data_IF_427171558589
#
_entry.id   IF_427171558589
#
_cell.length_a   1.000
_cell.length_b   1.000
_cell.length_c   1.000
_cell.angle_alpha   90.00
_cell.angle_beta   90.00
_cell.angle_gamma   90.00
#
_symmetry.space_group_name_H-M   'P 1'
#
loop_
_entity.id
_entity.type
_entity.pdbx_description
1 polymer ?
#
# COMPACT_ATOMS: atom_id res chain seq x y z
N UNK A 1 -8.86 -6.07 -45.23
CA UNK A 1 -8.57 -4.58 -44.88
C UNK A 1 -8.57 -4.85 -43.25
N UNK A 2 -7.76 -4.46 -42.84
CA UNK A 2 -6.99 -4.62 -41.48
C UNK A 2 -7.04 -3.16 -40.74
N UNK A 3 -8.28 -3.28 -39.74
CA UNK A 3 -8.28 -2.44 -38.66
C UNK A 3 -7.73 -2.16 -37.65
N UNK A 4 -6.19 -1.14 -38.19
CA UNK A 4 -5.18 -1.17 -36.74
C UNK A 4 -5.61 -0.78 -35.45
N UNK A 5 -5.64 -1.37 -34.34
CA UNK A 5 -6.61 -0.69 -33.33
C UNK A 5 -4.70 0.07 -32.68
N UNK A 6 -5.39 1.64 -32.68
CA UNK A 6 -4.28 2.63 -32.20
C UNK A 6 -4.26 2.47 -30.69
N UNK A 7 -3.12 1.67 -30.47
CA UNK A 7 -2.16 1.46 -28.99
C UNK A 7 -1.71 2.81 -29.22
N UNK A 8 -2.30 3.55 -28.17
CA UNK A 8 -1.78 4.65 -27.14
C UNK A 8 -0.58 4.16 -26.64
N UNK A 9 0.38 4.57 -27.30
CA UNK A 9 2.45 4.62 -26.98
C UNK A 9 2.27 5.32 -25.75
N UNK A 10 2.05 4.22 -24.78
CA UNK A 10 1.99 4.45 -22.70
C UNK A 10 3.21 5.08 -22.40
N UNK A 11 4.41 5.00 -23.28
CA UNK A 11 5.51 5.36 -23.11
C UNK A 11 5.81 7.07 -23.29
N UNK A 12 5.13 8.01 -23.68
CA UNK A 12 4.96 8.60 -24.07
C UNK A 12 4.29 10.05 -22.67
N UNK A 13 3.83 9.27 -21.65
CA UNK A 13 3.45 9.52 -20.24
C UNK A 13 4.39 9.68 -19.26
N UNK A 14 5.94 9.31 -19.43
CA UNK A 14 6.71 9.15 -18.35
C UNK A 14 8.36 9.47 -18.70
N UNK A 15 8.64 10.54 -18.63
CA UNK A 15 9.21 11.10 -19.00
C UNK A 15 10.65 10.70 -18.29
N UNK A 16 11.08 10.19 -17.18
CA UNK A 16 11.98 10.23 -16.28
C UNK A 16 11.26 8.64 -15.28
N UNK A 17 11.93 7.93 -15.72
CA UNK A 17 11.37 6.78 -14.05
C UNK A 17 10.85 5.51 -14.72
N UNK A 18 11.12 4.73 -14.29
CA UNK A 18 10.19 3.24 -14.10
C UNK A 18 8.97 3.65 -13.50
N UNK A 19 7.86 2.50 -14.45
CA UNK A 19 6.38 2.91 -13.98
C UNK A 19 6.34 2.49 -12.67
N UNK A 20 5.69 3.24 -11.29
CA UNK A 20 5.02 2.29 -10.29
C UNK A 20 3.81 2.16 -10.12
N UNK A 21 3.64 0.89 -9.65
CA UNK A 21 2.11 0.05 -10.39
C UNK A 21 1.88 0.10 -8.93
N UNK A 22 1.07 0.51 -8.40
CA UNK A 22 0.36 0.27 -6.83
C UNK A 22 -0.95 -0.72 -6.75
N UNK A 23 -0.59 -1.70 -6.19
CA UNK A 23 -2.00 -3.16 -6.16
C UNK A 23 -2.03 -3.09 -4.45
N UNK A 24 -3.45 -3.67 -4.90
CA UNK A 24 -3.90 -3.99 -2.73
C UNK A 24 -3.45 -5.12 -2.61
N UNK A 25 -2.39 -5.99 -3.52
CA UNK A 25 -2.05 -7.39 -3.27
C UNK A 25 -2.46 -8.75 -4.01
N UNK A 26 -4.05 -8.39 -4.45
CA UNK A 26 -4.63 -9.27 -4.73
C UNK A 26 -3.69 -10.10 -6.05
N UNK A 27 -3.63 -11.50 -6.28
CA UNK A 27 -3.04 -12.00 -7.06
C UNK A 27 -3.55 -12.04 -8.84
N UNK A 28 -4.62 -11.29 -8.57
CA UNK A 28 -5.14 -11.06 -9.87
C UNK A 28 -4.53 -9.75 -10.61
N UNK A 29 -4.06 -8.88 -10.01
CA UNK A 29 -3.65 -7.64 -10.26
C UNK A 29 -2.34 -7.42 -10.35
N UNK A 30 -1.61 -8.65 -10.66
CA UNK A 30 -0.33 -8.37 -10.95
C UNK A 30 0.18 -9.33 -12.08
N UNK A 31 -0.98 -10.42 -12.43
CA UNK A 31 -0.29 -11.59 -13.35
C UNK A 31 -0.48 -10.72 -15.24
N UNK A 32 -0.59 -9.78 -15.60
CA UNK A 32 -0.12 -9.28 -17.11
C UNK A 32 1.16 -8.38 -16.74
N UNK A 33 2.26 -8.25 -15.41
CA UNK A 33 2.71 -7.44 -15.31
C UNK A 33 4.22 -7.65 -15.20
N UNK A 34 5.19 -7.14 -16.10
CA UNK A 34 6.39 -7.23 -16.46
C UNK A 34 7.27 -7.18 -14.94
N UNK A 35 7.58 -7.83 -13.70
CA UNK A 35 8.25 -6.97 -12.83
C UNK A 35 9.94 -6.34 -13.03
N UNK A 36 10.00 -6.85 -14.14
CA UNK A 36 11.80 -6.10 -14.29
C UNK A 36 11.12 -5.02 -15.07
N UNK A 37 9.74 -4.42 -15.61
CA UNK A 37 9.62 -3.05 -15.91
C UNK A 37 8.87 -1.76 -15.58
N UNK A 38 8.75 -2.13 -13.95
CA UNK A 38 7.89 -1.59 -12.94
C UNK A 38 8.20 -2.05 -11.88
N UNK A 39 8.20 -1.42 -10.92
CA UNK A 39 8.41 -1.11 -9.81
C UNK A 39 7.32 -0.90 -8.96
N UNK A 40 6.64 -2.06 -8.30
CA UNK A 40 4.96 -2.16 -7.45
C UNK A 40 5.49 -1.45 -5.88
N UNK A 41 4.44 -0.98 -5.83
CA UNK A 41 4.09 -0.44 -4.31
C UNK A 41 3.00 -1.31 -3.86
N UNK A 42 2.63 -1.29 -2.66
CA UNK A 42 1.17 -1.82 -1.81
C UNK A 42 0.81 -1.00 -1.06
N UNK A 43 -0.71 -0.73 -0.73
CA UNK A 43 -1.48 0.69 -0.60
C UNK A 43 -1.36 -0.22 0.87
N UNK A 44 -1.10 1.19 1.46
CA UNK A 44 -1.15 1.13 3.72
C UNK A 44 -2.35 1.25 4.17
N UNK A 45 -3.45 1.62 3.11
CA UNK A 45 -4.50 1.72 3.92
C UNK A 45 -5.56 0.55 3.88
N UNK A 46 -5.50 -0.71 3.02
CA UNK A 46 -5.36 -1.84 2.69
C UNK A 46 -4.66 -2.24 4.00
N UNK A 47 -3.14 -2.56 3.97
CA UNK A 47 -2.80 -3.10 5.20
C UNK A 47 -2.96 -2.77 6.78
N UNK A 48 -3.42 -1.39 7.01
CA UNK A 48 -3.90 -0.69 8.07
C UNK A 48 -5.46 -1.77 8.30
N UNK A 49 -5.88 -1.46 7.32
CA UNK A 49 -7.46 -1.67 7.76
C UNK A 49 -7.31 -3.37 8.24
N UNK A 50 -6.48 -4.26 7.75
CA UNK A 50 -6.16 -5.60 8.41
C UNK A 50 -5.74 -5.74 9.84
N UNK A 51 -5.37 -4.47 10.42
CA UNK A 51 -5.35 -4.32 11.97
C UNK A 51 -6.81 -3.84 12.54
N UNK A 52 -6.85 -2.75 11.75
CA UNK A 52 -8.49 -1.64 11.96
C UNK A 52 -9.86 -2.96 12.57
N UNK A 53 -9.58 -3.98 11.41
CA UNK A 53 -10.77 -4.72 11.26
C UNK A 53 -10.53 -5.59 12.76
N UNK A 54 -9.69 -5.75 14.05
CA UNK A 54 -9.55 -6.25 14.62
C UNK A 54 -9.11 -6.00 15.65
N UNK A 55 -9.67 -4.22 15.93
CA UNK A 55 -9.12 -3.35 17.34
C UNK A 55 -9.97 -3.82 18.52
N UNK A 56 -11.26 -4.65 18.09
CA UNK A 56 -12.14 -4.99 19.29
C UNK A 56 -11.53 -6.03 19.93
N UNK A 57 -10.82 -6.88 19.32
CA UNK A 57 -10.29 -8.47 19.96
C UNK A 57 -9.17 -8.40 20.19
N UNK A 58 -8.14 -7.44 19.84
CA UNK A 58 -6.95 -7.16 20.38
C UNK A 58 -5.91 -5.87 20.35
N UNK A 59 -7.20 -4.98 21.39
CA UNK A 59 -6.79 -3.88 21.81
C UNK A 59 -5.44 -2.91 21.80
N UNK A 60 -4.61 -3.74 22.66
CA UNK A 60 -3.71 -3.10 23.33
C UNK A 60 -2.31 -3.90 21.90
N UNK A 61 -2.73 -4.60 22.03
CA UNK A 61 -1.50 -4.80 20.57
C UNK A 61 -1.88 -4.19 19.25
N UNK A 62 -2.71 -3.81 18.63
CA UNK A 62 -3.50 -3.11 17.62
C UNK A 62 -3.46 -1.63 17.92
N UNK A 63 -3.33 -1.14 18.60
CA UNK A 63 -3.43 0.76 19.05
C UNK A 63 -1.96 0.91 19.00
N UNK A 64 -1.15 0.10 18.81
CA UNK A 64 0.14 0.64 18.93
C UNK A 64 0.76 0.70 17.51
N UNK A 65 -0.18 -0.15 16.29
CA UNK A 65 0.40 -0.76 15.17
C UNK A 65 -0.19 1.05 14.56
N UNK A 66 -1.80 1.02 14.89
CA UNK A 66 -2.57 1.71 14.47
C UNK A 66 -2.11 3.70 14.46
N UNK A 67 -1.46 3.57 15.90
CA UNK A 67 -0.47 4.91 16.19
C UNK A 67 0.10 5.28 15.28
N UNK A 68 1.11 4.45 14.83
CA UNK A 68 1.93 4.01 13.69
C UNK A 68 1.61 4.39 12.86
N UNK A 69 0.83 3.89 12.36
CA UNK A 69 -0.35 4.17 10.81
C UNK A 69 -0.63 5.78 10.88
N UNK A 70 -1.56 6.22 12.29
CA UNK A 70 -1.64 7.39 12.02
C UNK A 70 -1.07 8.81 11.50
N UNK A 71 0.69 8.53 12.45
CA UNK A 71 1.64 9.29 12.37
C UNK A 71 2.14 9.39 10.48
N UNK A 72 2.32 8.17 10.26
CA UNK A 72 2.63 7.88 8.78
C UNK A 72 1.39 8.65 7.77
N UNK A 73 0.26 8.91 8.18
CA UNK A 73 -0.33 9.61 7.04
C UNK A 73 -0.92 10.85 7.26
N UNK A 74 -0.12 11.62 8.23
CA UNK A 74 -0.30 12.86 8.58
C UNK A 74 0.55 13.78 7.29
N UNK A 75 1.00 13.12 6.22
CA UNK A 75 2.00 13.90 5.84
C UNK A 75 0.79 14.50 4.42
N UNK A 76 1.03 16.02 4.04
CA UNK A 76 0.01 16.11 3.34
C UNK A 76 0.88 17.23 2.16
N UNK A 77 2.79 16.64 2.07
CA UNK A 77 2.93 17.64 0.69
C UNK A 77 2.81 17.36 -0.15
N UNK A 78 2.68 18.49 -1.04
CA UNK A 78 2.35 18.98 -2.18
C UNK A 78 3.18 18.48 -3.45
N UNK A 79 4.98 18.61 -3.16
CA UNK A 79 5.66 18.46 -4.44
C UNK A 79 6.51 16.75 -4.23
N UNK A 80 6.59 16.04 -5.39
CA UNK A 80 6.87 14.74 -5.64
C UNK A 80 8.01 13.92 -4.25
N UNK A 81 9.31 15.68 -4.66
CA UNK A 81 10.43 15.49 -3.99
C UNK A 81 10.43 15.54 -2.25
N UNK A 82 9.82 16.09 -2.16
CA UNK A 82 9.70 16.90 -0.15
C UNK A 82 8.26 15.65 0.24
N UNK A 83 7.47 15.05 -0.68
CA UNK A 83 7.19 13.66 -0.23
C UNK A 83 8.24 12.68 0.19
N UNK A 84 8.75 12.54 -0.67
CA UNK A 84 9.73 11.41 -0.37
C UNK A 84 10.89 11.69 0.73
N UNK A 85 11.38 12.81 0.60
CA UNK A 85 12.32 12.93 1.89
C UNK A 85 11.65 13.17 2.91
N UNK A 86 10.68 13.68 3.33
CA UNK A 86 9.80 13.80 4.60
C UNK A 86 9.96 12.14 4.57
N UNK A 87 8.79 11.03 3.65
CA UNK A 87 8.50 10.04 4.25
C UNK A 87 9.51 9.14 4.24
N UNK A 88 11.27 9.41 3.71
CA UNK A 88 12.32 8.48 4.40
C UNK A 88 12.90 9.11 5.61
N UNK A 89 12.62 10.28 6.08
CA UNK A 89 13.10 10.59 7.30
C UNK A 89 12.32 10.15 8.22
N UNK A 90 10.95 10.60 8.38
CA UNK A 90 9.62 10.14 9.14
C UNK A 90 9.17 9.36 9.35
N UNK A 91 8.47 8.48 7.89
CA UNK A 91 8.05 7.83 7.67
C UNK A 91 8.51 6.18 7.91
N UNK A 92 9.91 6.12 7.31
CA UNK A 92 10.52 5.12 7.29
C UNK A 92 10.91 4.10 8.21
N UNK A 93 11.00 5.28 9.56
CA UNK A 93 11.22 4.70 10.61
C UNK A 93 10.16 4.00 11.74
N UNK A 94 9.06 4.51 11.25
CA UNK A 94 7.98 4.20 11.76
C UNK A 94 7.16 3.05 11.16
N UNK A 95 7.33 2.36 9.88
CA UNK A 95 7.37 1.09 8.83
C UNK A 95 8.54 0.16 9.58
N UNK A 96 9.15 0.74 9.90
CA UNK A 96 10.41 -0.55 10.63
C UNK A 96 9.80 -0.71 12.15
N UNK A 97 9.40 -0.10 12.89
CA UNK A 97 9.29 -0.10 14.21
C UNK A 97 7.49 -1.20 14.05
N UNK A 98 6.43 -1.12 12.77
CA UNK A 98 6.16 -1.80 12.86
C UNK A 98 6.19 -3.06 12.37
N UNK A 99 7.20 -3.12 11.38
CA UNK A 99 7.75 -4.54 11.15
C UNK A 99 7.96 -5.40 11.75
N UNK A 100 9.04 -4.77 12.96
CA UNK A 100 9.64 -5.47 14.40
C UNK A 100 8.57 -5.55 15.27
N UNK A 101 7.35 -4.89 15.25
CA UNK A 101 6.21 -5.65 16.44
C UNK A 101 5.99 -6.68 15.66
N UNK A 102 5.52 -6.84 14.68
CA UNK A 102 4.91 -8.01 13.81
C UNK A 102 6.05 -9.43 13.74
N UNK A 103 7.10 -9.16 13.74
CA UNK A 103 8.04 -10.00 13.87
C UNK A 103 8.35 -10.48 15.43
N UNK A 104 8.31 -9.64 16.44
CA UNK A 104 8.65 -10.16 17.59
C UNK A 104 7.46 -11.07 17.78
N UNK A 105 5.82 -10.14 17.77
CA UNK A 105 4.51 -11.17 18.26
C UNK A 105 4.94 -12.57 17.54
N UNK A 106 5.34 -12.56 16.79
CA UNK A 106 5.37 -13.80 15.88
C UNK A 106 6.08 -14.85 16.44
N UNK A 107 7.71 -14.06 16.76
CA UNK A 107 8.92 -15.23 17.39
C UNK A 107 8.45 -15.28 18.53
N UNK A 108 8.12 -14.47 19.30
CA UNK A 108 7.62 -15.12 21.07
C UNK A 108 5.88 -15.66 21.11
N UNK A 109 5.82 -16.17 19.94
CA UNK A 109 4.50 -16.92 20.24
C UNK A 109 3.60 -16.57 20.97
N UNK A 110 3.22 -14.86 20.86
CA UNK A 110 2.06 -14.50 21.92
C UNK A 110 0.87 -14.32 21.07
N UNK A 111 1.03 -14.75 19.70
CA UNK A 111 -0.59 -14.96 18.83
C UNK A 111 -0.74 -16.68 17.99
N UNK A 112 -0.96 -16.91 18.07
CA UNK A 112 -1.30 -17.90 16.92
C UNK A 112 -1.61 -18.17 15.67
N UNK A 113 -0.41 -18.97 15.42
CA UNK A 113 -0.01 -18.68 13.86
C UNK A 113 -0.74 -19.07 12.82
N UNK A 114 -2.18 -19.28 12.99
CA UNK A 114 -3.05 -19.24 12.08
C UNK A 114 -4.27 -18.30 12.51
N UNK A 115 -4.30 -17.78 13.24
CA UNK A 115 -5.24 -16.34 13.78
C UNK A 115 -5.06 -15.50 12.54
N UNK A 116 -6.47 -14.76 12.64
CA UNK A 116 -6.21 -13.46 12.07
C UNK A 116 -5.34 -12.67 11.82
N UNK A 117 -4.93 -12.31 13.33
CA UNK A 117 -3.63 -11.14 13.41
C UNK A 117 -2.49 -11.89 13.20
N UNK A 118 -2.19 -12.79 13.52
CA UNK A 118 -0.66 -13.86 12.71
C UNK A 118 -1.39 -13.59 11.74
N UNK A 119 -2.04 -13.89 10.19
CA UNK A 119 -2.14 -13.27 9.02
C UNK A 119 -1.94 -11.91 9.00
N UNK A 120 -2.28 -10.64 9.65
CA UNK A 120 -1.74 -9.64 9.22
C UNK A 120 -0.87 -9.38 9.69
N UNK A 121 0.18 -9.85 10.79
CA UNK A 121 1.67 -9.99 11.03
C UNK A 121 2.41 -10.19 9.68
N UNK A 122 2.03 -11.17 8.87
CA UNK A 122 2.60 -12.09 7.88
C UNK A 122 2.36 -11.37 6.71
N UNK A 123 1.42 -10.45 6.32
CA UNK A 123 1.27 -9.71 5.70
C UNK A 123 2.08 -8.86 5.27
N UNK A 124 2.24 -7.50 6.82
CA UNK A 124 3.63 -7.12 7.04
C UNK A 124 5.11 -7.45 6.48
N UNK A 125 5.18 -8.17 7.27
CA UNK A 125 6.26 -9.22 7.15
C UNK A 125 6.53 -9.50 5.32
N UNK A 126 5.96 -9.96 5.21
CA UNK A 126 6.39 -11.01 3.67
C UNK A 126 5.93 -9.40 2.83
N UNK A 127 5.24 -8.38 2.57
CA UNK A 127 5.32 -7.54 2.16
C UNK A 127 6.05 -5.75 1.73
N UNK A 128 6.65 -5.55 3.24
CA UNK A 128 7.57 -4.40 3.58
C UNK A 128 7.96 -3.83 3.05
N UNK A 129 9.16 -3.79 1.53
CA UNK A 129 9.76 -3.53 0.83
C UNK A 129 8.67 -3.03 0.23
N UNK A 130 8.16 -3.49 -0.60
CA UNK A 130 6.54 -2.79 -1.38
C UNK A 130 5.65 -1.86 -0.68
N UNK A 131 5.51 -2.16 0.61
CA UNK A 131 4.76 -1.28 1.62
C UNK A 131 5.53 -0.28 1.66
N UNK A 132 6.97 -0.07 1.90
CA UNK A 132 7.81 1.07 1.95
C UNK A 132 8.09 1.82 0.83
N UNK A 133 7.92 1.39 -0.49
CA UNK A 133 8.13 1.78 -1.78
C UNK A 133 7.87 3.40 -1.66
N UNK A 134 6.94 4.05 -1.30
CA UNK A 134 6.73 5.65 -0.91
C UNK A 134 7.81 6.17 0.01
N UNK A 135 8.36 5.38 0.52
CA UNK A 135 9.54 6.31 1.19
C UNK A 135 10.85 5.99 0.18
N UNK A 136 11.04 5.40 -0.56
CA UNK A 136 12.08 5.06 -1.24
C UNK A 136 12.05 5.63 -3.31
N UNK A 137 10.90 5.53 -3.71
CA UNK A 137 10.79 6.14 -5.18
C UNK A 137 10.04 7.28 -4.89
N UNK A 138 10.62 8.12 -5.71
CA UNK A 138 9.85 9.71 -5.77
C UNK A 138 8.26 9.83 -5.88
N UNK A 139 7.94 8.96 -7.60
CA UNK A 139 6.04 8.67 -7.42
C UNK A 139 5.19 7.74 -6.55
N UNK A 140 6.13 7.09 -5.77
CA UNK A 140 5.48 5.59 -5.34
C UNK A 140 4.54 6.67 -4.00
N UNK A 141 3.23 6.25 -4.43
CA UNK A 141 1.68 6.63 -3.51
C UNK A 141 1.77 5.88 -1.94
N UNK A 142 1.50 6.48 -1.20
CA UNK A 142 1.00 5.75 -0.12
C UNK A 142 -0.51 4.86 0.11
N UNK A 143 -0.99 5.10 -0.37
CA UNK A 143 -2.38 4.89 -0.59
C UNK A 143 -3.33 5.15 -2.34
N UNK A 144 -3.85 4.65 -2.37
CA UNK A 144 -4.75 4.13 -3.78
C UNK A 144 -6.13 4.90 -3.68
N UNK A 145 -5.72 5.87 -3.34
CA UNK A 145 -6.99 6.93 -3.18
C UNK A 145 -7.74 7.25 -4.49
N UNK A 146 -7.29 7.11 -5.47
CA UNK A 146 -8.12 7.17 -7.20
C UNK A 146 -9.00 5.97 -7.33
N UNK A 147 -8.73 5.05 -7.22
CA UNK A 147 -9.37 3.40 -7.71
C UNK A 147 -10.75 3.41 -6.23
N UNK A 148 -10.03 3.46 -5.73
CA UNK A 148 -11.44 3.63 -4.56
C UNK A 148 -12.10 4.72 -4.47
N UNK A 149 -12.23 5.87 -4.73
CA UNK A 149 -13.00 6.87 -5.00
C UNK A 149 -13.73 6.34 -6.74
N UNK A 150 -12.86 6.09 -7.64
CA UNK A 150 -13.60 5.16 -8.86
C UNK A 150 -14.43 3.99 -8.68
N UNK A 151 -14.28 3.41 -8.00
CA UNK A 151 -15.13 2.64 -7.28
C UNK A 151 -15.89 2.34 -6.61
N UNK A 152 -15.90 3.98 -6.10
CA UNK A 152 -17.08 4.04 -4.92
C UNK A 152 -18.11 4.70 -5.64
N UNK A 153 -17.52 5.70 -6.81
CA UNK A 153 -18.56 6.78 -7.80
C UNK A 153 -19.37 6.00 -8.79
N UNK A 154 -18.52 4.57 -8.93
CA UNK A 154 -19.45 3.76 -10.10
C UNK A 154 -20.81 3.07 -9.44
N UNK A 155 -21.13 2.70 -7.85
CA UNK A 155 -22.24 2.57 -7.72
C UNK A 155 -23.39 3.23 -7.90
N UNK A 156 -23.49 4.76 -8.05
CA UNK A 156 -24.23 5.45 -7.85
C UNK A 156 -24.91 6.16 -9.37
N UNK A 157 -25.13 4.90 -10.05
CA UNK A 157 -25.75 5.27 -11.73
C UNK A 157 -26.75 4.82 -11.58
N UNK A 158 -27.84 4.24 -10.69
CA UNK A 158 -29.57 4.25 -10.56
C UNK A 158 -30.13 5.34 -10.11
N UNK A 159 -29.97 6.81 -10.24
CA UNK A 159 -30.69 8.15 -9.82
C UNK A 159 -30.40 9.14 -10.84
N UNK A 160 -30.42 8.58 -12.10
CA UNK A 160 -30.12 9.48 -13.14
C UNK A 160 -30.76 8.75 -14.14
N UNK A 161 -32.38 8.24 -14.15
CA UNK A 161 -33.46 9.21 -14.99
C UNK A 161 -34.58 8.06 -14.52
#
# INVERSE_FOLDING_TARGET
>A
MSTATRTKNITALFPEGKIVIMTDALSASTKNVDENKADFSLCNVHARRNFYDLKEYYTEKIDKILLLYRDIFLNKKHNPTERLLFHKKYSLPLMEKILHICQSELTEKFVEPNSVLAKAYKYIIRHFKKLCAFCEIKNAPLENNLSERMLSSNMDSTLLN
#
